data_IF_580496045715
#
_entry.id   IF_580496045715
#
_cell.length_a   1.000
_cell.length_b   1.000
_cell.length_c   1.000
_cell.angle_alpha   90.00
_cell.angle_beta   90.00
_cell.angle_gamma   90.00
#
_symmetry.space_group_name_H-M   'P 1'
#
loop_
_entity.id
_entity.type
_entity.pdbx_description
1 polymer ?
#
# COMPACT_ATOMS: atom_id res chain seq x y z
N UNK A 1 1.96 -10.13 4.87
CA UNK A 1 2.24 -9.29 3.77
C UNK A 1 2.56 -7.87 3.92
N UNK A 2 3.36 -7.13 3.53
CA UNK A 2 3.48 -5.63 3.95
C UNK A 2 3.93 -4.92 2.36
N UNK A 3 3.85 -3.61 1.84
CA UNK A 3 4.85 -2.79 1.29
C UNK A 3 5.19 -1.69 2.08
N UNK A 4 6.41 -1.65 1.35
CA UNK A 4 7.90 -0.29 1.77
C UNK A 4 7.24 0.49 0.85
N UNK A 5 7.46 1.84 1.47
CA UNK A 5 7.30 3.47 0.89
C UNK A 5 8.35 3.90 1.51
N UNK A 6 9.90 4.42 0.44
CA UNK A 6 11.00 4.72 1.21
C UNK A 6 11.66 4.22 2.54
N UNK A 7 11.67 2.72 2.49
CA UNK A 7 11.79 1.48 3.65
C UNK A 7 11.21 1.78 5.12
N UNK A 8 9.37 2.90 4.93
CA UNK A 8 8.66 2.42 5.89
C UNK A 8 8.18 1.50 5.60
N UNK A 9 7.57 0.50 6.52
CA UNK A 9 6.33 -0.37 6.61
C UNK A 9 5.18 -0.62 6.58
N UNK A 10 4.35 -0.64 5.47
CA UNK A 10 2.80 -0.59 5.65
C UNK A 10 2.68 -2.14 5.48
N UNK A 11 1.72 -2.25 6.82
CA UNK A 11 0.85 -3.51 6.94
C UNK A 11 -0.24 -3.76 5.72
N UNK A 12 -0.16 -4.87 5.55
CA UNK A 12 -1.67 -5.08 4.31
C UNK A 12 -2.21 -5.95 5.08
N UNK A 13 -2.35 -6.68 6.12
CA UNK A 13 -3.04 -7.24 6.90
C UNK A 13 -3.53 -7.23 8.72
N UNK A 14 -4.63 -6.92 9.32
CA UNK A 14 -4.44 -7.01 10.89
C UNK A 14 -3.25 -8.39 11.26
N UNK A 15 -2.50 -7.72 12.66
CA UNK A 15 -2.14 -8.76 13.37
C UNK A 15 -3.23 -9.59 14.16
N UNK A 16 -3.99 -8.53 14.75
CA UNK A 16 -5.82 -9.38 15.48
C UNK A 16 -6.77 -7.95 14.50
N UNK A 17 -7.73 -8.49 15.46
CA UNK A 17 -8.62 -7.86 15.53
C UNK A 17 -9.02 -6.38 15.86
N UNK A 18 -8.87 -5.43 15.91
CA UNK A 18 -9.29 -4.81 17.25
C UNK A 18 -10.56 -3.80 16.86
N UNK A 19 -11.47 -3.72 17.40
CA UNK A 19 -12.80 -2.76 17.26
C UNK A 19 -12.32 -0.99 17.14
N UNK A 20 -12.75 -0.45 15.86
CA UNK A 20 -12.12 0.74 15.95
C UNK A 20 -10.59 1.43 15.69
N UNK A 21 -9.85 -0.01 15.30
CA UNK A 21 -8.88 0.38 14.53
C UNK A 21 -8.44 0.17 12.39
N UNK A 22 -8.21 1.43 12.47
CA UNK A 22 -7.87 1.78 10.88
C UNK A 22 -7.52 0.47 9.63
N UNK A 23 -8.16 -0.18 9.09
CA UNK A 23 -7.73 -1.22 8.36
C UNK A 23 -6.26 -1.15 7.36
N UNK A 24 -5.65 -2.31 8.01
CA UNK A 24 -3.79 -2.17 7.40
C UNK A 24 -3.89 -1.55 6.22
N UNK A 25 -4.64 -2.51 5.39
CA UNK A 25 -5.29 -2.18 3.85
C UNK A 25 -5.27 -1.18 3.06
N UNK A 26 -6.27 -0.39 4.38
CA UNK A 26 -6.59 0.88 3.39
C UNK A 26 -5.73 1.76 4.07
N UNK A 27 -5.04 2.08 5.20
CA UNK A 27 -4.31 2.95 5.43
C UNK A 27 -2.57 2.87 4.23
N UNK A 28 -2.60 1.49 4.05
CA UNK A 28 -1.65 1.56 2.74
C UNK A 28 -1.49 2.02 1.67
N UNK A 29 -2.93 2.02 1.08
CA UNK A 29 -3.66 2.78 0.21
C UNK A 29 -3.27 3.85 0.06
N UNK A 30 -4.38 4.43 1.03
CA UNK A 30 -3.67 5.88 1.32
C UNK A 30 -2.24 6.02 1.03
N UNK A 31 -1.21 5.38 1.79
CA UNK A 31 0.24 6.17 1.97
C UNK A 31 0.98 5.63 0.18
N UNK A 32 0.21 4.58 -0.30
CA UNK A 32 0.66 4.71 -2.02
C UNK A 32 -0.07 5.98 -2.50
N UNK A 33 -1.06 6.33 -2.45
CA UNK A 33 -1.67 7.72 -3.42
C UNK A 33 -1.33 8.76 -3.23
N UNK A 34 -0.37 8.98 -1.62
CA UNK A 34 0.11 10.41 -1.64
C UNK A 34 2.08 10.09 -2.00
N UNK A 35 2.67 9.30 -2.36
CA UNK A 35 3.61 8.88 -3.23
C UNK A 35 4.53 10.04 -3.98
N UNK A 36 5.35 10.23 -3.98
CA UNK A 36 5.90 11.08 -5.18
C UNK A 36 6.64 10.71 -6.08
N UNK A 37 7.08 11.06 -7.13
CA UNK A 37 8.24 10.58 -8.52
C UNK A 37 9.40 10.36 -7.64
N UNK A 38 9.71 10.92 -6.44
CA UNK A 38 11.14 9.98 -5.79
C UNK A 38 11.32 8.90 -5.08
N UNK A 39 9.88 8.73 -4.39
CA UNK A 39 9.51 7.63 -3.94
C UNK A 39 9.89 6.24 -4.44
N UNK A 40 10.37 5.40 -3.52
CA UNK A 40 10.54 3.68 -3.96
C UNK A 40 9.78 3.08 -3.29
N UNK A 41 9.24 1.80 -3.67
CA UNK A 41 8.28 1.02 -3.25
C UNK A 41 8.43 -0.44 -3.58
N UNK A 42 8.24 -1.09 -2.34
CA UNK A 42 8.80 -2.26 -2.64
C UNK A 42 7.98 -3.30 -1.94
N UNK A 43 7.25 -4.72 -2.31
CA UNK A 43 6.56 -5.53 -1.86
C UNK A 43 6.77 -6.67 -1.33
N UNK A 44 6.23 -7.26 -0.42
CA UNK A 44 6.66 -8.74 -0.03
C UNK A 44 5.47 -9.85 -0.13
N UNK A 45 6.53 -10.80 -0.54
CA UNK A 45 5.54 -11.70 -0.82
C UNK A 45 5.90 -13.37 0.00
N UNK A 46 5.29 -14.17 0.64
CA UNK A 46 5.70 -15.31 1.26
C UNK A 46 6.64 -16.57 0.89
N UNK A 47 6.58 -16.16 -0.68
CA UNK A 47 7.61 -17.02 -1.67
C UNK A 47 8.88 -16.53 -1.99
N UNK A 48 8.80 -14.93 -1.87
CA UNK A 48 9.79 -14.53 -2.39
C UNK A 48 10.75 -13.47 -2.00
N UNK A 49 10.00 -13.19 -0.81
CA UNK A 49 10.50 -12.29 0.07
C UNK A 49 10.35 -10.66 -0.34
N UNK A 50 11.26 -10.16 -0.23
CA UNK A 50 10.90 -8.52 -0.59
C UNK A 50 11.33 -8.57 -1.94
N UNK A 51 10.49 -7.94 -2.74
CA UNK A 51 10.92 -7.69 -4.17
C UNK A 51 11.85 -6.40 -4.45
N UNK A 52 13.09 -6.27 -5.25
CA UNK A 52 13.59 -5.03 -5.68
C UNK A 52 12.81 -3.55 -5.84
N UNK A 53 13.67 -2.67 -5.16
CA UNK A 53 12.35 -1.41 -4.86
C UNK A 53 11.93 -0.73 -6.48
N UNK A 54 11.23 -0.11 -6.67
CA UNK A 54 10.87 -0.08 -7.83
C UNK A 54 10.73 1.60 -7.78
N UNK A 55 10.40 2.35 -8.88
CA UNK A 55 9.76 3.85 -8.75
C UNK A 55 8.14 4.32 -8.63
N UNK A 56 7.69 4.83 -7.31
CA UNK A 56 6.47 5.08 -7.75
C UNK A 56 6.00 6.64 -8.81
N UNK A 57 6.59 6.54 -9.81
CA UNK A 57 6.39 7.76 -10.61
C UNK A 57 5.35 7.67 -11.59
N UNK A 58 4.41 8.68 -11.08
CA UNK A 58 3.19 8.55 -11.96
C UNK A 58 1.98 7.99 -11.23
N UNK A 59 2.70 7.00 -9.80
CA UNK A 59 1.70 6.28 -8.95
C UNK A 59 0.49 7.13 -8.65
N UNK A 60 0.47 8.48 -8.02
CA UNK A 60 -0.28 9.19 -7.28
C UNK A 60 -1.34 9.42 -8.35
N UNK A 61 -0.46 10.07 -9.66
CA UNK A 61 -1.68 10.55 -10.71
C UNK A 61 -3.01 8.82 -11.52
N UNK A 62 -2.18 8.18 -11.25
CA UNK A 62 -2.80 6.74 -11.53
C UNK A 62 -3.69 6.45 -10.52
N UNK A 63 -3.56 6.87 -9.49
CA UNK A 63 -4.70 6.28 -8.42
C UNK A 63 -5.83 7.62 -8.26
N UNK A 64 -5.57 8.88 -9.23
CA UNK A 64 -6.55 9.88 -9.18
C UNK A 64 -7.80 9.73 -8.84
N UNK A 65 -8.94 10.12 -8.56
CA UNK A 65 -9.70 9.57 -7.73
C UNK A 65 -10.34 8.72 -7.83
N UNK A 66 -9.20 7.34 -7.49
CA UNK A 66 -9.83 6.16 -6.96
C UNK A 66 -9.67 6.41 -5.58
N UNK A 67 -10.96 5.57 -5.30
CA UNK A 67 -10.89 5.61 -3.71
C UNK A 67 -11.09 4.20 -3.03
N UNK A 68 -10.34 3.85 -1.60
CA UNK A 68 -10.16 2.75 -1.37
C UNK A 68 -11.29 1.80 -1.47
N UNK A 69 -13.13 2.38 -1.66
CA UNK A 69 -14.13 1.50 -1.69
C UNK A 69 -13.71 1.42 -2.93
N UNK A 70 -13.85 1.89 -3.94
CA UNK A 70 -13.21 0.75 -5.53
C UNK A 70 -12.33 -0.09 -5.62
N UNK A 71 -11.98 -0.21 -4.49
CA UNK A 71 -10.97 -1.57 -4.79
C UNK A 71 -11.65 -2.62 -3.67
N UNK A 72 -12.54 -2.60 -2.63
CA UNK A 72 -12.76 -3.30 -2.09
C UNK A 72 -14.31 -3.47 -2.29
N UNK A 73 -14.90 -3.05 -2.92
CA UNK A 73 -16.44 -2.91 -3.60
C UNK A 73 -16.60 -2.99 -4.99
N UNK A 74 -16.11 -4.47 -4.77
CA UNK A 74 -16.41 -5.08 -6.29
C UNK A 74 -17.56 -6.09 -6.08
N UNK A 75 -18.57 -6.35 -6.77
CA UNK A 75 -19.79 -7.79 -6.20
C UNK A 75 -19.71 -8.94 -6.51
#
# INVERSE_FOLDING_TARGET
MYVLINRKVYALEPRSYVPGEPIPAQVTFDALKRTGPKDKIAFTSAQSGESKPFSAKGLSNALDGITWQDCTQFP
#
